data_IF_072878868634
#
_entry.id   IF_072878868634
#
_cell.length_a   1.000
_cell.length_b   1.000
_cell.length_c   1.000
_cell.angle_alpha   90.00
_cell.angle_beta   90.00
_cell.angle_gamma   90.00
#
_symmetry.space_group_name_H-M   'P 1'
#
loop_
_entity.id
_entity.type
_entity.pdbx_description
1 polymer ?
#
# COMPACT_ATOMS: atom_id res chain seq x y z
N UNK A 1 -56.92 -30.52 -51.55
CA UNK A 1 -55.80 -31.53 -50.47
C UNK A 1 -54.36 -31.72 -50.92
N UNK A 2 -53.90 -30.85 -51.90
CA UNK A 2 -52.46 -30.85 -52.19
C UNK A 2 -51.39 -29.78 -51.62
N UNK A 3 -51.84 -28.67 -50.93
CA UNK A 3 -51.06 -27.69 -50.20
C UNK A 3 -50.54 -27.89 -49.03
N UNK A 4 -51.38 -29.12 -48.14
CA UNK A 4 -50.75 -29.35 -46.55
C UNK A 4 -50.15 -30.57 -46.64
N UNK A 5 -50.20 -31.62 -47.79
CA UNK A 5 -49.58 -32.49 -47.79
C UNK A 5 -47.76 -31.92 -48.42
N UNK A 6 -47.46 -30.92 -49.25
CA UNK A 6 -46.30 -29.99 -49.12
C UNK A 6 -45.90 -29.45 -48.60
N UNK A 7 -46.96 -28.74 -47.27
CA UNK A 7 -46.16 -27.78 -46.06
C UNK A 7 -45.75 -28.69 -45.03
N UNK A 8 -46.40 -30.30 -45.14
CA UNK A 8 -45.73 -31.32 -44.55
C UNK A 8 -44.84 -31.93 -44.46
N UNK A 9 -44.50 -32.20 -46.15
CA UNK A 9 -43.10 -32.79 -46.34
C UNK A 9 -41.94 -31.70 -46.45
N UNK A 10 -42.06 -30.24 -46.32
CA UNK A 10 -41.12 -29.47 -46.46
C UNK A 10 -40.82 -29.26 -44.97
N UNK A 11 -41.45 -28.95 -44.31
CA UNK A 11 -41.28 -29.31 -42.71
C UNK A 11 -40.56 -30.33 -42.34
N UNK A 12 -41.09 -31.75 -42.81
CA UNK A 12 -40.01 -33.07 -42.37
C UNK A 12 -39.04 -33.17 -43.22
N UNK A 13 -38.47 -32.40 -44.27
CA UNK A 13 -37.39 -31.93 -45.17
C UNK A 13 -36.26 -31.04 -44.87
N UNK A 14 -37.21 -30.23 -43.83
CA UNK A 14 -35.99 -29.17 -43.26
C UNK A 14 -35.71 -29.47 -41.84
N UNK A 15 -36.74 -30.13 -41.15
CA UNK A 15 -36.14 -31.00 -39.78
C UNK A 15 -34.91 -32.29 -40.37
N UNK A 16 -35.23 -33.16 -41.25
CA UNK A 16 -33.97 -34.04 -41.26
C UNK A 16 -33.26 -33.46 -41.83
N UNK A 17 -32.81 -32.16 -42.58
CA UNK A 17 -31.58 -31.47 -43.18
C UNK A 17 -31.18 -31.24 -41.99
N UNK A 18 -31.72 -30.25 -41.23
CA UNK A 18 -31.20 -29.41 -39.82
C UNK A 18 -30.58 -30.57 -38.60
N UNK A 19 -31.74 -31.72 -38.72
CA UNK A 19 -30.81 -32.65 -37.60
C UNK A 19 -29.23 -33.30 -38.24
N UNK A 20 -29.26 -33.27 -39.63
CA UNK A 20 -27.89 -33.69 -40.16
C UNK A 20 -26.84 -32.71 -40.36
N UNK A 21 -27.03 -31.38 -40.34
CA UNK A 21 -26.25 -30.30 -40.05
C UNK A 21 -25.53 -30.49 -38.92
N UNK A 22 -26.72 -30.69 -37.88
CA UNK A 22 -26.19 -30.71 -36.16
C UNK A 22 -25.58 -31.56 -35.33
N UNK A 23 -25.84 -32.47 -36.30
CA UNK A 23 -24.76 -33.91 -35.89
C UNK A 23 -23.61 -34.02 -36.54
N UNK A 24 -23.35 -32.97 -38.18
CA UNK A 24 -22.03 -32.86 -38.35
C UNK A 24 -21.12 -31.82 -37.75
N UNK A 25 -21.66 -30.68 -37.28
CA UNK A 25 -21.15 -29.65 -36.64
C UNK A 25 -20.52 -30.36 -34.95
N UNK A 26 -21.41 -31.16 -34.35
CA UNK A 26 -20.89 -31.90 -32.93
C UNK A 26 -20.03 -32.93 -33.48
N UNK A 27 -19.67 -33.34 -34.87
CA UNK A 27 -18.28 -34.16 -35.31
C UNK A 27 -17.40 -33.62 -35.40
N UNK A 28 -17.23 -31.96 -35.56
CA UNK A 28 -16.55 -30.70 -36.16
C UNK A 28 -15.95 -30.36 -34.81
N UNK A 29 -16.93 -30.24 -34.01
CA UNK A 29 -16.44 -29.61 -32.76
C UNK A 29 -15.79 -30.68 -31.63
N UNK A 30 -16.10 -32.04 -31.79
CA UNK A 30 -15.07 -32.87 -30.86
C UNK A 30 -13.80 -33.28 -31.72
N UNK A 31 -13.96 -33.15 -33.26
CA UNK A 31 -12.82 -32.98 -33.81
C UNK A 31 -11.59 -31.97 -33.52
N UNK A 32 -11.97 -30.48 -33.76
CA UNK A 32 -11.21 -28.98 -32.99
C UNK A 32 -10.73 -29.76 -31.74
N UNK A 33 -11.87 -30.08 -30.68
CA UNK A 33 -11.10 -30.22 -29.70
C UNK A 33 -9.93 -30.90 -29.09
N UNK A 34 -10.25 -32.11 -30.12
CA UNK A 34 -8.88 -33.48 -29.69
C UNK A 34 -7.51 -32.67 -30.44
N UNK A 35 -7.87 -32.02 -31.11
CA UNK A 35 -6.54 -31.16 -32.48
C UNK A 35 -6.04 -30.24 -31.31
N UNK A 36 -7.35 -29.20 -30.18
CA UNK A 36 -6.69 -28.73 -29.17
C UNK A 36 -5.69 -29.60 -28.17
N UNK A 37 -6.19 -30.76 -27.83
CA UNK A 37 -5.34 -31.41 -26.81
C UNK A 37 -4.13 -31.89 -27.55
N UNK A 38 -4.11 -32.06 -28.92
CA UNK A 38 -2.76 -32.74 -29.31
C UNK A 38 -1.86 -31.57 -29.79
N UNK A 39 -2.38 -30.21 -30.16
CA UNK A 39 -1.60 -29.17 -30.15
C UNK A 39 -1.03 -28.59 -28.95
N UNK A 40 -2.04 -28.63 -27.62
CA UNK A 40 -1.38 -28.55 -26.60
C UNK A 40 -0.54 -29.82 -25.70
N UNK A 41 -0.41 -30.67 -25.97
CA UNK A 41 0.60 -31.71 -25.65
C UNK A 41 2.27 -31.46 -25.34
N UNK A 42 2.89 -30.49 -26.39
CA UNK A 42 4.22 -30.42 -25.86
C UNK A 42 3.94 -29.21 -24.81
N UNK A 43 3.30 -28.56 -23.88
CA UNK A 43 2.91 -28.11 -23.25
C UNK A 43 3.52 -28.61 -21.90
N UNK A 44 2.51 -29.99 -22.39
CA UNK A 44 2.65 -31.31 -20.83
C UNK A 44 3.65 -31.89 -20.51
N UNK A 45 4.85 -31.94 -21.54
CA UNK A 45 5.55 -32.83 -22.04
C UNK A 45 6.57 -31.79 -21.04
N UNK A 46 7.64 -32.94 -20.30
CA UNK A 46 8.67 -32.48 -19.25
C UNK A 46 9.54 -31.37 -19.41
N UNK A 47 9.96 -30.53 -19.19
CA UNK A 47 10.45 -28.57 -19.34
C UNK A 47 11.77 -29.33 -20.01
N UNK A 48 12.97 -30.47 -19.65
CA UNK A 48 14.01 -31.26 -20.05
C UNK A 48 13.90 -31.14 -21.97
N UNK A 49 12.92 -31.88 -22.52
CA UNK A 49 12.75 -32.33 -24.18
C UNK A 49 12.34 -30.68 -24.64
N UNK A 50 11.76 -30.21 -24.38
CA UNK A 50 11.40 -28.87 -25.33
C UNK A 50 12.65 -28.01 -25.18
N UNK A 51 13.36 -27.69 -24.18
CA UNK A 51 14.69 -26.79 -24.17
C UNK A 51 15.60 -27.45 -24.97
N UNK A 52 15.44 -28.77 -25.06
CA UNK A 52 16.42 -29.51 -26.11
C UNK A 52 15.90 -28.80 -27.92
N UNK A 53 14.80 -29.41 -28.10
CA UNK A 53 14.77 -29.09 -29.05
C UNK A 53 14.70 -27.80 -30.01
N UNK A 54 14.74 -26.29 -29.37
CA UNK A 54 14.43 -25.29 -29.79
C UNK A 54 14.78 -24.01 -28.87
N UNK A 55 14.90 -23.86 -27.88
CA UNK A 55 15.01 -22.77 -26.99
C UNK A 55 13.83 -22.07 -26.72
N UNK A 56 13.96 -20.85 -25.90
CA UNK A 56 13.07 -20.35 -25.30
C UNK A 56 12.10 -19.52 -26.55
N UNK A 57 12.54 -18.93 -27.65
CA UNK A 57 12.41 -18.07 -28.52
C UNK A 57 11.07 -19.27 -30.26
N UNK A 58 11.57 -20.66 -30.06
CA UNK A 58 10.61 -21.40 -30.76
C UNK A 58 9.16 -21.58 -29.91
N UNK A 59 9.60 -21.73 -28.59
CA UNK A 59 7.93 -22.45 -27.59
C UNK A 59 7.11 -20.83 -27.85
N UNK A 60 7.94 -19.32 -27.79
CA UNK A 60 7.29 -18.42 -27.52
C UNK A 60 6.15 -17.72 -29.61
N UNK A 61 7.33 -17.91 -29.98
CA UNK A 61 6.41 -18.11 -31.64
C UNK A 61 5.30 -19.17 -31.63
N UNK A 62 5.71 -20.36 -31.18
CA UNK A 62 4.27 -21.52 -31.05
C UNK A 62 2.93 -21.02 -30.25
N UNK A 63 3.64 -20.65 -29.27
CA UNK A 63 2.23 -19.70 -28.53
C UNK A 63 1.53 -18.69 -28.78
N UNK A 64 2.93 -17.49 -29.64
CA UNK A 64 2.08 -16.67 -30.34
C UNK A 64 1.42 -16.99 -31.74
N UNK A 65 1.31 -18.08 -32.39
CA UNK A 65 0.96 -18.43 -33.40
C UNK A 65 -0.35 -19.58 -33.00
N UNK A 66 -0.25 -20.48 -32.49
CA UNK A 66 -1.34 -21.55 -32.29
C UNK A 66 -2.33 -21.08 -30.97
N UNK A 67 -1.82 -20.30 -29.79
CA UNK A 67 -2.89 -19.79 -28.78
C UNK A 67 -4.03 -19.11 -29.49
N UNK A 68 -3.58 -18.30 -30.41
CA UNK A 68 -4.52 -17.25 -30.74
C UNK A 68 -5.51 -17.91 -31.97
N UNK A 69 -4.96 -19.15 -32.77
CA UNK A 69 -5.90 -20.09 -33.56
C UNK A 69 -6.73 -21.05 -32.66
N UNK A 70 -6.26 -21.69 -31.82
CA UNK A 70 -7.15 -22.32 -30.67
C UNK A 70 -8.25 -21.84 -29.82
N UNK A 71 -8.06 -20.78 -29.33
CA UNK A 71 -8.98 -19.69 -28.80
C UNK A 71 -9.95 -19.31 -29.86
N UNK A 72 -9.89 -19.10 -31.09
CA UNK A 72 -10.78 -18.91 -31.83
C UNK A 72 -11.65 -20.16 -32.54
N UNK A 73 -10.89 -21.35 -32.83
CA UNK A 73 -11.46 -22.51 -33.17
C UNK A 73 -12.19 -23.05 -32.30
N UNK A 74 -11.81 -22.64 -30.92
CA UNK A 74 -12.63 -23.35 -29.71
C UNK A 74 -14.09 -22.34 -29.26
N UNK A 75 -13.83 -21.45 -29.86
CA UNK A 75 -14.74 -20.21 -29.37
C UNK A 75 -16.11 -20.43 -30.66
N UNK A 76 -15.59 -21.08 -31.79
CA UNK A 76 -16.30 -20.79 -32.93
C UNK A 76 -17.37 -22.11 -32.93
N UNK A 77 -16.51 -23.45 -32.15
CA UNK A 77 -17.28 -24.61 -32.07
C UNK A 77 -17.15 -25.13 -30.77
N UNK A 78 -17.82 -24.62 -29.74
CA UNK A 78 -17.36 -24.78 -28.36
C UNK A 78 -17.88 -26.62 -28.66
N UNK A 79 -16.89 -27.18 -27.43
CA UNK A 79 -17.18 -28.42 -27.37
C UNK A 79 -18.75 -28.45 -26.74
N UNK A 80 -19.56 -30.04 -26.92
CA UNK A 80 -21.31 -30.38 -26.59
C UNK A 80 -21.19 -30.60 -25.47
N UNK A 81 -20.05 -30.89 -24.41
CA UNK A 81 -19.73 -31.48 -23.19
C UNK A 81 -19.28 -30.09 -22.11
N UNK A 82 -19.30 -29.24 -22.86
CA UNK A 82 -19.35 -26.98 -21.55
C UNK A 82 -20.38 -27.17 -21.37
N UNK A 83 -21.50 -26.93 -21.94
CA UNK A 83 -22.58 -26.07 -20.90
C UNK A 83 -23.13 -27.38 -19.97
N UNK A 84 -22.66 -29.02 -20.02
CA UNK A 84 -23.37 -30.08 -18.90
C UNK A 84 -22.22 -29.72 -17.81
N UNK A 85 -20.61 -29.51 -18.17
CA UNK A 85 -19.72 -28.76 -16.62
C UNK A 85 -19.84 -27.72 -16.12
N UNK A 86 -20.50 -26.80 -17.17
CA UNK A 86 -20.86 -25.46 -16.36
C UNK A 86 -22.11 -25.83 -15.56
N UNK A 87 -22.78 -26.85 -15.77
CA UNK A 87 -24.06 -26.92 -14.80
C UNK A 87 -23.82 -27.49 -13.89
N UNK A 88 -23.05 -28.68 -13.63
CA UNK A 88 -22.48 -29.60 -12.90
C UNK A 88 -21.60 -28.67 -11.74
N UNK A 89 -20.89 -27.41 -12.15
CA UNK A 89 -19.97 -26.53 -11.46
C UNK A 89 -20.80 -25.77 -10.88
N UNK A 90 -22.17 -25.30 -11.53
CA UNK A 90 -23.02 -24.47 -10.47
C UNK A 90 -23.91 -25.20 -9.94
N UNK A 91 -24.21 -26.31 -9.71
CA UNK A 91 -24.68 -27.51 -8.81
C UNK A 91 -23.89 -27.61 -7.57
N UNK A 92 -22.48 -28.06 -8.28
CA UNK A 92 -21.97 -28.03 -7.29
C UNK A 92 -21.77 -26.58 -6.09
N UNK A 93 -21.07 -25.26 -6.81
CA UNK A 93 -21.36 -24.37 -6.06
C UNK A 93 -22.50 -24.15 -5.24
N UNK A 94 -23.80 -24.17 -5.99
CA UNK A 94 -24.97 -23.92 -4.82
C UNK A 94 -24.49 -25.20 -4.09
N UNK A 95 -24.79 -26.18 -3.65
CA UNK A 95 -24.49 -27.64 -2.81
C UNK A 95 -23.01 -26.86 -1.92
N UNK A 96 -22.07 -26.52 -2.40
CA UNK A 96 -20.89 -25.82 -1.30
C UNK A 96 -21.48 -25.22 -0.84
N UNK A 97 -22.21 -24.24 -1.02
CA UNK A 97 -22.17 -22.56 -0.90
C UNK A 97 -22.50 -22.71 1.25
N UNK A 98 -23.41 -23.51 1.05
CA UNK A 98 -24.19 -23.74 2.64
C UNK A 98 -22.86 -24.55 3.33
N UNK A 99 -22.29 -25.77 3.34
CA UNK A 99 -21.65 -26.18 4.73
C UNK A 99 -19.94 -25.10 4.55
N UNK A 100 -19.65 -24.13 3.22
CA UNK A 100 -18.63 -23.85 3.05
C UNK A 100 -19.00 -22.51 4.22
N UNK A 101 -19.97 -21.99 4.17
CA UNK A 101 -20.37 -20.81 4.71
C UNK A 101 -20.32 -21.23 6.39
N UNK A 102 -20.95 -22.48 6.95
CA UNK A 102 -21.15 -23.02 8.33
C UNK A 102 -19.75 -23.05 8.73
N UNK A 103 -18.77 -23.71 7.57
CA UNK A 103 -17.14 -24.10 7.89
C UNK A 103 -16.67 -22.52 8.08
N UNK A 104 -16.66 -21.51 7.14
CA UNK A 104 -16.31 -20.37 7.92
C UNK A 104 -16.71 -19.27 8.70
N UNK A 105 -18.47 -19.51 9.07
CA UNK A 105 -18.60 -19.46 10.43
C UNK A 105 -18.08 -19.96 11.76
N UNK A 106 -17.71 -20.80 11.71
CA UNK A 106 -16.53 -21.70 12.63
C UNK A 106 -15.78 -21.34 12.71
N UNK A 107 -15.00 -21.41 11.55
CA UNK A 107 -13.58 -20.57 11.62
C UNK A 107 -13.66 -19.59 12.27
N UNK A 108 -14.65 -18.36 11.33
CA UNK A 108 -14.50 -17.15 12.69
C UNK A 108 -15.10 -16.90 13.63
N UNK A 109 -15.71 -17.88 14.45
CA UNK A 109 -16.27 -17.92 15.92
C UNK A 109 -14.40 -18.33 16.51
N UNK A 110 -13.73 -19.19 16.14
CA UNK A 110 -12.60 -19.71 16.56
C UNK A 110 -11.72 -18.91 16.33
N UNK A 111 -11.80 -17.75 15.14
CA UNK A 111 -10.22 -17.09 15.26
C UNK A 111 -10.94 -15.73 16.08
N UNK A 112 -11.98 -14.94 16.46
CA UNK A 112 -12.39 -14.13 17.16
C UNK A 112 -11.80 -13.38 18.34
N UNK A 113 -11.43 -14.84 19.56
CA UNK A 113 -10.37 -14.29 20.25
C UNK A 113 -8.99 -13.92 19.98
N UNK A 114 -8.25 -14.27 18.82
CA UNK A 114 -7.41 -14.11 18.30
C UNK A 114 -7.57 -12.95 17.88
N UNK A 115 -8.81 -12.05 17.38
CA UNK A 115 -8.42 -10.95 16.32
C UNK A 115 -8.82 -9.92 17.84
N UNK A 116 -9.41 -9.74 18.36
CA UNK A 116 -9.22 -9.78 19.78
C UNK A 116 -8.08 -9.06 20.52
N UNK A 117 -7.08 -10.06 20.85
CA UNK A 117 -6.34 -10.32 21.29
C UNK A 117 -5.22 -9.25 20.05
N UNK A 118 -5.32 -9.29 19.02
CA UNK A 118 -4.74 -8.23 17.62
C UNK A 118 -4.79 -7.21 17.83
N UNK A 119 -6.29 -6.93 18.20
CA UNK A 119 -7.09 -5.64 18.54
C UNK A 119 -6.22 -4.60 19.53
N UNK A 120 -6.03 -5.57 20.96
CA UNK A 120 -5.28 -5.23 22.10
C UNK A 120 -3.92 -4.92 21.81
N UNK A 121 -3.03 -5.77 21.30
CA UNK A 121 -1.81 -5.30 21.29
C UNK A 121 -1.62 -4.28 20.44
N UNK A 122 -2.69 -4.40 18.70
CA UNK A 122 -2.45 -2.81 17.93
C UNK A 122 -2.54 -1.64 18.86
N UNK A 123 -3.58 -1.53 20.01
CA UNK A 123 -3.92 -0.66 20.61
C UNK A 123 -2.86 -0.18 21.52
N UNK A 124 -2.04 -1.12 21.97
CA UNK A 124 -0.69 -0.54 22.55
C UNK A 124 0.57 -0.50 21.55
N UNK A 125 -0.03 0.46 20.81
CA UNK A 125 0.80 1.36 19.61
C UNK A 125 2.84 1.04 19.89
N UNK A 126 3.08 1.39 21.13
CA UNK A 126 4.22 1.79 21.61
C UNK A 126 4.68 0.46 21.63
N UNK A 127 4.56 -0.05 21.88
CA UNK A 127 4.43 -1.86 22.09
C UNK A 127 4.81 -2.89 21.28
N UNK A 128 3.51 -2.86 20.33
CA UNK A 128 3.62 -3.09 19.10
C UNK A 128 4.48 -2.72 17.66
N UNK A 129 5.23 -1.60 17.81
CA UNK A 129 6.08 -0.90 17.39
C UNK A 129 7.71 -1.45 17.91
N UNK A 130 7.55 -1.36 19.21
CA UNK A 130 9.19 -1.95 19.37
C UNK A 130 8.92 -3.36 18.88
N UNK A 131 8.14 -4.23 19.30
CA UNK A 131 8.24 -5.99 18.83
C UNK A 131 8.44 -5.99 17.47
N UNK A 132 7.81 -5.27 16.59
CA UNK A 132 7.97 -5.03 15.08
C UNK A 132 9.08 -4.74 14.69
N UNK A 133 9.90 -3.67 14.89
CA UNK A 133 11.06 -3.53 15.00
C UNK A 133 12.44 -4.41 15.67
N UNK A 134 12.54 -4.69 16.62
CA UNK A 134 12.77 -5.91 17.17
C UNK A 134 13.14 -7.58 16.00
N UNK A 135 11.91 -7.26 15.70
CA UNK A 135 11.47 -8.40 14.84
C UNK A 135 12.03 -8.74 13.39
N UNK A 136 12.38 -7.17 12.93
CA UNK A 136 12.77 -6.81 11.84
C UNK A 136 14.65 -7.05 11.70
N UNK A 137 14.97 -5.89 12.69
CA UNK A 137 16.58 -6.20 13.03
C UNK A 137 16.98 -7.28 13.69
N UNK A 138 16.27 -8.23 13.79
CA UNK A 138 17.04 -9.72 14.44
C UNK A 138 16.68 -10.34 13.26
N UNK A 139 15.41 -9.89 12.26
CA UNK A 139 15.30 -10.81 10.94
C UNK A 139 16.85 -10.23 10.39
N UNK A 140 17.20 -8.94 9.86
CA UNK A 140 18.12 -8.43 9.07
C UNK A 140 19.08 -8.89 9.67
N UNK A 141 20.05 -8.67 11.24
CA UNK A 141 20.71 -9.44 11.86
C UNK A 141 21.25 -10.95 11.33
N UNK A 142 20.24 -11.71 11.28
CA UNK A 142 20.38 -13.41 11.39
C UNK A 142 20.52 -13.31 9.65
N UNK A 143 20.45 -12.39 8.84
CA UNK A 143 20.30 -12.89 7.50
C UNK A 143 21.91 -11.89 6.62
N UNK A 144 22.09 -10.51 7.14
CA UNK A 144 23.27 -10.07 6.50
C UNK A 144 24.94 -10.01 7.62
N UNK A 145 24.17 -10.20 8.88
CA UNK A 145 25.78 -10.22 9.85
C UNK A 145 25.55 -11.56 10.60
N UNK A 146 27.21 -12.08 9.64
CA UNK A 146 27.66 -13.27 10.42
C UNK A 146 28.47 -13.37 11.82
N UNK A 147 27.15 -13.99 12.84
CA UNK A 147 28.17 -14.01 14.35
C UNK A 147 28.25 -13.04 15.32
N UNK A 148 26.91 -11.89 15.03
CA UNK A 148 26.73 -10.63 16.12
C UNK A 148 25.39 -11.98 16.81
N UNK A 149 25.55 -12.02 18.61
CA UNK A 149 24.56 -11.80 19.28
C UNK A 149 23.89 -11.29 19.99
N UNK A 150 24.35 -9.60 19.77
CA UNK A 150 23.42 -8.69 20.24
C UNK A 150 23.73 -6.91 19.66
N UNK A 151 23.91 -7.55 18.53
CA UNK A 151 24.10 -6.51 17.14
C UNK A 151 22.93 -5.74 16.74
N UNK A 152 21.78 -6.15 16.81
CA UNK A 152 20.57 -5.48 16.48
C UNK A 152 19.93 -4.80 17.93
N UNK A 153 20.42 -5.11 19.05
CA UNK A 153 19.91 -4.11 20.32
C UNK A 153 20.80 -3.04 20.30
N UNK A 154 22.06 -3.15 19.55
CA UNK A 154 22.63 -1.89 19.57
C UNK A 154 22.51 -0.84 18.24
N UNK A 155 22.26 -1.55 16.96
CA UNK A 155 21.56 -0.79 16.03
C UNK A 155 20.14 0.22 16.77
N UNK A 156 18.93 -0.51 17.43
CA UNK A 156 18.02 -0.08 17.93
C UNK A 156 18.62 1.00 19.23
N UNK A 157 19.74 1.00 19.95
CA UNK A 157 19.52 1.74 20.79
C UNK A 157 20.62 3.02 20.03
N UNK A 158 21.33 2.84 18.95
CA UNK A 158 21.87 3.98 18.01
C UNK A 158 20.46 4.94 17.93
N UNK A 159 20.00 4.14 16.74
CA UNK A 159 18.48 4.87 15.93
C UNK A 159 17.97 5.67 16.85
N UNK A 160 18.05 5.07 18.34
CA UNK A 160 16.81 5.72 19.79
C UNK A 160 17.50 6.90 19.79
N UNK A 161 18.92 7.03 19.91
CA UNK A 161 19.39 8.10 20.70
C UNK A 161 19.51 9.10 19.19
N UNK A 162 19.44 8.66 18.31
CA UNK A 162 18.94 9.57 16.98
C UNK A 162 17.95 10.52 17.24
N UNK A 163 17.23 9.79 17.17
CA UNK A 163 15.80 10.33 17.27
C UNK A 163 15.77 10.96 18.90
N UNK A 164 16.15 10.90 19.46
CA UNK A 164 15.95 11.86 20.79
C UNK A 164 16.88 12.48 20.89
N UNK A 165 17.84 13.18 19.81
CA UNK A 165 18.92 14.31 19.35
C UNK A 165 18.04 14.54 18.21
N UNK A 166 17.11 14.18 17.41
CA UNK A 166 16.48 14.77 16.51
C UNK A 166 14.94 15.59 17.29
N UNK A 167 14.52 15.08 18.17
CA UNK A 167 13.38 15.25 19.25
C UNK A 167 13.48 16.82 19.94
N UNK A 168 14.85 16.54 20.69
CA UNK A 168 15.70 17.48 20.97
C UNK A 168 15.95 19.00 20.29
N UNK A 169 16.19 19.01 19.13
CA UNK A 169 16.43 19.91 18.05
C UNK A 169 14.84 20.55 17.60
N UNK A 170 14.20 19.74 17.27
CA UNK A 170 12.73 19.98 16.72
C UNK A 170 11.95 20.70 18.12
N UNK A 171 12.53 20.35 19.61
CA UNK A 171 12.13 21.61 20.64
C UNK A 171 12.48 22.86 20.47
N UNK A 172 13.58 22.62 20.77
CA UNK A 172 14.36 24.10 20.17
C UNK A 172 13.29 24.85 19.11
N UNK A 173 13.59 24.30 18.03
CA UNK A 173 12.85 24.71 16.70
C UNK A 173 11.55 25.59 17.28
N UNK A 174 11.08 24.38 17.78
CA UNK A 174 9.01 25.25 18.04
C UNK A 174 8.83 26.03 19.47
N UNK A 175 9.48 25.43 20.34
CA UNK A 175 8.81 26.35 21.57
C UNK A 175 9.62 27.74 21.94
N UNK A 176 10.67 28.08 21.05
CA UNK A 176 11.22 29.20 21.36
C UNK A 176 11.30 30.34 20.12
N UNK A 177 10.69 31.01 20.54
CA UNK A 177 10.35 32.80 19.70
C UNK A 177 11.69 33.23 18.81
N UNK A 178 11.93 33.30 17.93
CA UNK A 178 13.20 33.23 16.84
C UNK A 178 12.69 35.03 16.71
N UNK A 179 12.07 35.75 17.06
CA UNK A 179 11.34 37.16 17.17
C UNK A 179 13.22 38.06 17.74
N UNK A 180 13.63 38.45 17.17
CA UNK A 180 14.75 39.47 17.35
C UNK A 180 14.43 40.74 18.39
N UNK A 181 13.19 40.48 18.82
CA UNK A 181 12.45 41.54 19.71
C UNK A 181 12.08 41.34 20.92
N UNK A 182 12.55 41.81 21.89
CA UNK A 182 11.48 41.21 23.33
C UNK A 182 10.77 42.60 23.78
N UNK A 183 10.01 42.42 24.18
CA UNK A 183 9.17 43.58 24.56
C UNK A 183 9.35 43.76 26.47
N UNK A 184 9.98 45.14 27.01
CA UNK A 184 10.50 45.37 27.91
C UNK A 184 8.97 45.13 29.08
N UNK A 185 8.02 44.87 28.84
CA UNK A 185 7.11 44.81 29.86
C UNK A 185 5.83 43.91 29.01
N UNK A 186 5.45 43.22 29.56
CA UNK A 186 3.62 42.21 29.15
C UNK A 186 3.14 43.25 28.34
N UNK A 187 2.77 44.61 28.80
CA UNK A 187 1.99 45.52 28.22
C UNK A 187 2.78 46.39 27.20
N UNK A 188 4.01 46.85 27.85
CA UNK A 188 4.43 48.25 26.85
C UNK A 188 4.88 47.60 25.31
N UNK A 189 4.70 48.55 24.21
CA UNK A 189 5.00 48.49 23.00
C UNK A 189 6.54 48.86 22.42
N UNK A 190 7.37 49.32 23.73
CA UNK A 190 8.84 49.56 23.54
C UNK A 190 9.31 47.91 22.74
N UNK A 191 9.33 47.74 22.23
CA UNK A 191 10.51 46.99 21.28
C UNK A 191 12.00 47.28 21.79
N UNK A 192 12.51 46.66 22.55
CA UNK A 192 14.08 46.49 22.91
C UNK A 192 14.78 45.17 21.52
N UNK A 193 15.55 45.72 20.88
CA UNK A 193 16.71 44.64 20.47
C UNK A 193 17.05 44.12 21.82
N UNK A 194 17.04 42.63 21.48
CA UNK A 194 17.87 41.59 22.80
C UNK A 194 18.60 41.37 21.79
N UNK A 195 20.06 41.05 22.34
CA UNK A 195 20.93 40.14 21.31
C UNK A 195 20.74 38.74 20.69
N UNK A 196 19.49 38.81 20.46
CA UNK A 196 19.20 37.65 19.66
C UNK A 196 20.30 36.92 19.06
N UNK A 197 20.92 37.64 18.26
CA UNK A 197 22.06 36.51 17.39
C UNK A 197 22.87 35.79 18.65
N UNK A 198 23.32 36.62 19.86
CA UNK A 198 24.02 35.78 21.04
C UNK A 198 23.15 34.41 21.70
N UNK A 199 22.12 34.63 21.49
CA UNK A 199 21.09 33.56 22.31
C UNK A 199 20.67 32.39 21.20
N UNK A 200 20.73 33.35 19.94
CA UNK A 200 20.94 31.82 18.94
C UNK A 200 22.37 31.03 19.02
N UNK A 201 23.07 31.99 19.07
CA UNK A 201 24.65 31.22 18.89
C UNK A 201 25.03 30.44 20.13
N UNK A 202 24.40 30.79 21.08
CA UNK A 202 24.26 29.66 22.60
C UNK A 202 23.08 28.60 22.36
N UNK A 203 22.19 28.89 21.97
CA UNK A 203 21.54 27.40 21.70
C UNK A 203 21.49 26.47 21.13
N UNK A 204 21.99 26.89 19.82
CA UNK A 204 22.31 26.47 18.51
C UNK A 204 24.16 25.02 19.56
N UNK A 205 24.93 26.25 20.27
CA UNK A 205 26.06 25.72 20.51
C UNK A 205 26.11 24.46 21.85
N UNK A 206 24.79 25.05 22.51
CA UNK A 206 24.13 23.71 23.41
C UNK A 206 23.61 22.28 23.03
N UNK A 207 22.76 22.21 21.33
CA UNK A 207 22.34 21.36 20.45
C UNK A 207 23.96 21.03 20.32
N UNK A 208 24.15 21.30 19.30
CA UNK A 208 25.63 20.87 18.81
C UNK A 208 26.48 20.10 19.75
N UNK A 209 26.89 20.72 20.91
CA UNK A 209 27.70 20.46 21.76
C UNK A 209 26.75 18.65 22.52
N UNK A 210 25.46 18.87 22.83
CA UNK A 210 24.52 17.88 22.64
C UNK A 210 24.56 16.76 21.95
N UNK A 211 24.78 16.97 20.85
CA UNK A 211 24.83 15.52 19.64
C UNK A 211 26.40 15.52 19.77
N UNK A 212 27.13 16.21 19.79
CA UNK A 212 28.46 15.44 19.74
C UNK A 212 28.89 15.19 21.23
N UNK A 213 28.62 15.36 21.86
CA UNK A 213 28.51 14.61 23.21
C UNK A 213 28.27 13.41 23.16
N UNK A 214 26.66 12.90 22.62
CA UNK A 214 25.95 11.73 22.68
C UNK A 214 26.59 10.75 21.65
N UNK A 215 27.34 11.43 20.73
CA UNK A 215 27.43 10.64 19.21
C UNK A 215 29.23 9.92 20.09
N UNK A 216 29.81 10.99 21.13
CA UNK A 216 30.87 10.64 21.60
C UNK A 216 30.84 9.88 22.48
N UNK A 217 29.56 9.57 23.05
CA UNK A 217 29.29 8.40 24.16
C UNK A 217 28.60 7.10 23.99
N UNK A 218 27.95 7.08 22.64
CA UNK A 218 27.46 5.85 21.79
C UNK A 218 29.51 5.26 20.85
N UNK A 219 30.43 6.60 20.57
CA UNK A 219 31.29 6.11 20.31
C UNK A 219 32.14 5.47 20.87
N UNK A 220 32.29 6.07 22.67
CA UNK A 220 32.79 5.47 23.44
C UNK A 220 32.37 4.02 23.99
N UNK A 221 30.97 3.72 23.95
CA UNK A 221 30.03 2.55 24.61
C UNK A 221 30.56 1.58 23.37
N UNK A 222 30.82 2.03 22.04
CA UNK A 222 31.68 1.31 21.07
C UNK A 222 32.23 0.80 20.78
N UNK A 223 33.31 1.53 22.07
CA UNK A 223 35.05 1.16 21.81
C UNK A 223 34.68 0.66 22.79
N UNK A 224 34.86 0.61 23.64
CA UNK A 224 34.94 -0.26 25.30
C UNK A 224 34.55 -1.76 25.65
N UNK A 225 33.37 -1.86 24.89
CA UNK A 225 32.55 -3.29 25.15
C UNK A 225 32.31 -4.14 24.17
N UNK A 226 33.29 -4.50 22.96
CA UNK A 226 33.04 -5.36 22.17
C UNK A 226 32.33 -5.45 21.02
N UNK A 227 32.52 -4.50 20.19
CA UNK A 227 32.43 -4.30 18.73
C UNK A 227 34.12 -4.54 18.01
N UNK A 228 34.11 -5.47 18.05
CA UNK A 228 35.60 -6.10 17.33
C UNK A 228 34.98 -6.71 16.02
N UNK A 229 33.62 -7.17 16.11
CA UNK A 229 32.75 -7.70 14.78
C UNK A 229 31.78 -6.81 14.40
N UNK A 230 31.77 -5.64 14.99
CA UNK A 230 30.60 -5.06 14.17
C UNK A 230 31.14 -4.09 13.13
N UNK A 231 30.47 -4.84 11.68
CA UNK A 231 30.66 -4.22 10.28
C UNK A 231 29.63 -4.12 9.98
N UNK A 232 28.49 -3.50 10.40
CA UNK A 232 27.60 -3.81 9.52
C UNK A 232 27.26 -3.49 7.98
N UNK A 233 26.76 -4.35 7.15
CA UNK A 233 26.75 -4.44 5.49
C UNK A 233 26.11 -3.29 4.99
N UNK A 234 26.05 -2.56 4.34
CA UNK A 234 25.35 -1.60 3.91
C UNK A 234 23.65 -1.31 3.88
N UNK A 235 23.87 -2.60 3.48
CA UNK A 235 22.19 -3.62 2.99
C UNK A 235 21.54 -3.02 4.53
N UNK A 236 22.45 -4.06 5.30
CA UNK A 236 21.27 -4.31 6.60
C UNK A 236 21.18 -2.68 6.88
N UNK A 237 22.31 -1.62 7.50
CA UNK A 237 21.37 -0.60 7.67
C UNK A 237 20.82 0.10 6.61
N UNK A 238 21.17 -0.11 5.85
CA UNK A 238 19.66 0.56 4.68
C UNK A 238 18.38 0.04 5.09
N UNK A 239 18.33 -1.24 5.21
CA UNK A 239 17.01 -1.84 5.44
C UNK A 239 16.54 -1.25 6.66
N UNK A 240 17.44 -1.39 7.88
CA UNK A 240 16.98 -1.35 9.08
C UNK A 240 16.98 0.09 9.37
N UNK A 241 17.24 0.82 9.15
CA UNK A 241 17.67 2.46 8.72
C UNK A 241 16.06 2.97 8.80
N UNK A 242 16.02 2.60 6.94
CA UNK A 242 14.66 2.95 6.49
C UNK A 242 13.38 2.38 7.58
N UNK A 243 13.51 0.98 8.09
CA UNK A 243 12.13 0.53 8.80
C UNK A 243 12.08 1.22 9.85
N UNK A 244 13.17 1.82 10.91
CA UNK A 244 12.90 2.85 11.64
C UNK A 244 12.85 4.02 11.73
N UNK A 245 12.89 4.99 10.45
CA UNK A 245 12.88 6.47 10.13
C UNK A 245 11.30 6.20 9.88
N UNK A 246 10.62 4.95 9.23
CA UNK A 246 9.28 4.73 8.92
C UNK A 246 8.36 4.28 9.85
N UNK A 247 8.61 3.96 10.63
CA UNK A 247 7.67 3.33 12.23
C UNK A 247 7.60 3.99 13.00
N UNK A 248 8.75 4.96 13.64
CA UNK A 248 9.24 5.92 14.50
C UNK A 248 8.62 7.40 14.87
N UNK A 249 7.69 7.74 15.88
CA UNK A 249 6.51 8.42 16.08
C UNK A 249 6.64 9.69 15.69
N UNK A 250 8.45 10.61 16.02
CA UNK A 250 9.35 11.59 15.87
C UNK A 250 9.35 11.88 14.63
N UNK A 251 10.19 10.97 13.72
CA UNK A 251 10.12 10.57 12.22
C UNK A 251 8.91 11.30 11.63
N UNK A 252 7.13 10.01 11.99
CA UNK A 252 6.17 10.46 11.14
C UNK A 252 5.61 11.32 11.34
N UNK A 253 5.83 12.17 12.51
CA UNK A 253 5.62 13.86 12.46
C UNK A 253 5.97 14.60 12.30
N UNK A 254 7.12 14.69 11.48
CA UNK A 254 8.04 15.44 11.12
C UNK A 254 8.12 15.56 9.61
N UNK A 255 7.84 14.14 8.80
CA UNK A 255 8.39 14.16 7.35
C UNK A 255 6.92 14.85 6.50
N UNK A 256 5.68 14.70 7.04
CA UNK A 256 4.63 15.36 6.66
C UNK A 256 5.20 17.12 6.81
N UNK A 257 5.33 17.72 7.65
CA UNK A 257 6.02 19.08 7.85
C UNK A 257 6.88 19.25 6.98
N UNK A 258 8.12 18.38 6.51
CA UNK A 258 8.96 18.56 5.72
C UNK A 258 7.96 18.71 4.05
N UNK A 259 7.35 17.73 3.91
CA UNK A 259 6.67 17.56 2.39
C UNK A 259 5.62 18.78 2.16
N UNK A 260 4.77 19.66 3.11
CA UNK A 260 4.11 20.79 3.14
C UNK A 260 5.17 21.49 2.50
N UNK A 261 6.32 21.63 3.53
CA UNK A 261 7.32 23.23 2.86
C UNK A 261 7.39 22.33 1.77
N UNK A 262 7.75 21.68 0.30
CA UNK A 262 8.34 21.46 -0.71
C UNK A 262 6.77 21.98 -1.43
N UNK A 263 5.61 22.06 -0.97
CA UNK A 263 4.46 22.82 -1.95
C UNK A 263 4.00 22.21 -2.92
N UNK A 264 3.95 20.53 -2.92
CA UNK A 264 4.05 19.86 -3.92
C UNK A 264 2.46 19.88 -4.03
N UNK A 265 1.54 20.56 -5.58
CA UNK A 265 0.72 20.22 -5.88
C UNK A 265 0.04 19.02 -6.06
N UNK A 266 0.56 18.58 -6.36
CA UNK A 266 0.05 16.88 -6.38
C UNK A 266 -0.58 16.20 -5.63
N UNK A 267 -0.27 16.54 -3.48
CA UNK A 267 -0.63 16.01 -2.65
C UNK A 267 -1.81 16.75 -2.32
N UNK A 268 -2.30 17.99 -3.14
CA UNK A 268 -3.72 19.04 -2.62
C UNK A 268 -3.46 19.34 -0.89
N UNK A 269 -2.71 19.36 -0.03
CA UNK A 269 -2.73 19.14 0.88
C UNK A 269 -3.01 17.95 2.06
N UNK A 270 -2.98 16.85 1.78
CA UNK A 270 -3.13 15.37 2.46
C UNK A 270 -1.65 15.20 2.47
N UNK A 271 -0.90 15.69 2.68
CA UNK A 271 0.56 15.01 2.69
C UNK A 271 0.70 14.29 3.89
N UNK A 272 0.35 14.16 5.38
CA UNK A 272 0.05 13.19 6.02
C UNK A 272 -0.55 12.29 6.25
N UNK A 273 -1.85 12.44 5.26
CA UNK A 273 -2.99 10.79 4.98
C UNK A 273 -1.67 10.30 3.91
N UNK A 274 -1.03 10.87 2.90
CA UNK A 274 -0.01 9.73 1.42
C UNK A 274 1.07 9.46 2.09
N UNK A 275 1.85 10.11 3.61
CA UNK A 275 2.93 9.80 3.88
C UNK A 275 2.75 8.79 5.35
N UNK A 276 1.63 9.35 5.78
CA UNK A 276 1.05 7.82 6.57
C UNK A 276 0.93 6.27 6.09
N UNK A 277 0.05 6.14 4.90
CA UNK A 277 -0.21 5.01 3.70
C UNK A 277 1.42 4.57 3.40
N UNK A 278 2.03 5.48 2.85
CA UNK A 278 3.13 5.34 2.18
C UNK A 278 4.40 4.58 3.47
N UNK A 279 4.53 5.59 4.28
CA UNK A 279 4.98 4.71 5.10
C UNK A 279 5.12 2.87 5.75
N UNK A 280 3.89 2.99 5.90
CA UNK A 280 2.87 1.65 6.24
C UNK A 280 3.17 1.02 4.90
N UNK A 281 2.67 1.14 3.77
CA UNK A 281 3.06 0.14 2.81
C UNK A 281 4.87 -0.24 2.80
N UNK A 282 5.90 0.63 2.55
CA UNK A 282 7.27 0.55 2.46
C UNK A 282 7.70 -0.40 3.69
N UNK A 283 7.29 -0.03 4.95
CA UNK A 283 7.60 -1.07 5.82
C UNK A 283 7.13 -2.76 6.02
N UNK A 284 5.80 -2.37 5.24
CA UNK A 284 5.11 -4.08 5.26
C UNK A 284 5.86 -4.74 4.08
N UNK A 285 6.28 -4.01 2.95
CA UNK A 285 6.90 -4.21 1.51
C UNK A 285 8.21 -4.46 2.22
N UNK A 286 9.06 -3.89 2.86
CA UNK A 286 10.19 -4.64 3.25
C UNK A 286 10.64 -5.79 3.92
N UNK A 287 9.22 -6.21 4.95
CA UNK A 287 9.19 -7.33 5.86
C UNK A 287 9.52 -8.37 4.69
N UNK A 288 8.05 -8.30 3.45
CA UNK A 288 8.17 -8.85 2.39
C UNK A 288 9.04 -10.11 1.94
N UNK A 289 10.25 -9.67 1.66
CA UNK A 289 11.24 -10.50 1.10
C UNK A 289 11.90 -11.11 1.91
N UNK A 290 12.14 -10.55 3.35
CA UNK A 290 12.98 -11.10 4.16
C UNK A 290 11.97 -12.32 4.37
N UNK A 291 10.84 -12.19 4.56
CA UNK A 291 10.59 -14.05 5.17
C UNK A 291 10.82 -15.50 4.29
N UNK A 292 11.05 -14.93 3.09
CA UNK A 292 11.21 -16.31 2.19
C UNK A 292 12.55 -16.62 2.54
N UNK A 293 13.53 -15.45 2.47
CA UNK A 293 14.64 -15.44 2.92
C UNK A 293 15.08 -16.08 4.01
N UNK A 294 14.41 -15.82 5.22
CA UNK A 294 14.39 -16.50 6.55
C UNK A 294 14.21 -18.39 6.74
N UNK A 295 13.20 -18.30 5.69
CA UNK A 295 13.01 -19.47 5.39
C UNK A 295 13.98 -20.22 3.84
N UNK A 296 14.61 -20.08 3.49
CA UNK A 296 15.24 -20.37 2.60
C UNK A 296 16.65 -20.45 3.59
N UNK A 297 17.13 -19.96 5.19
CA UNK A 297 18.26 -20.06 5.95
C UNK A 297 17.64 -21.24 6.94
N UNK A 298 16.60 -21.91 6.52
CA UNK A 298 15.81 -22.94 7.95
C UNK A 298 15.36 -22.25 9.52
N UNK A 299 15.58 -20.69 9.17
CA UNK A 299 15.19 -20.54 10.50
C UNK A 299 13.48 -19.95 10.65
N UNK A 300 12.83 -21.24 10.57
CA UNK A 300 11.09 -20.97 10.20
C UNK A 300 10.38 -20.55 11.59
N UNK A 301 10.94 -20.91 12.46
CA UNK A 301 10.54 -19.67 14.19
C UNK A 301 10.18 -18.22 13.53
N UNK A 302 10.97 -18.01 13.44
CA UNK A 302 11.48 -16.58 13.11
C UNK A 302 10.63 -15.73 11.73
N UNK A 303 11.07 -16.50 11.32
CA UNK A 303 10.43 -16.38 9.78
C UNK A 303 8.69 -15.99 9.91
N UNK A 304 8.25 -17.13 10.78
CA UNK A 304 6.67 -17.48 11.04
C UNK A 304 5.90 -16.57 12.05
N UNK A 305 7.07 -15.74 12.84
CA UNK A 305 6.71 -14.79 13.78
C UNK A 305 6.76 -12.87 12.89
N UNK A 306 7.82 -13.15 12.01
CA UNK A 306 8.17 -12.02 11.22
C UNK A 306 6.70 -11.84 10.43
N UNK A 307 6.31 -12.90 9.88
CA UNK A 307 5.12 -13.05 8.68
C UNK A 307 3.81 -12.50 9.55
N UNK A 308 3.55 -13.08 11.08
CA UNK A 308 2.57 -12.86 11.20
C UNK A 308 2.35 -11.57 11.80
N UNK A 309 3.32 -10.96 12.81
CA UNK A 309 3.59 -9.44 13.15
C UNK A 309 3.59 -8.59 12.12
N UNK A 310 4.42 -8.58 11.14
CA UNK A 310 5.21 -7.48 10.43
C UNK A 310 4.52 -7.72 9.24
N UNK A 311 3.99 -8.62 8.21
CA UNK A 311 3.33 -8.95 6.97
C UNK A 311 1.72 -8.88 7.55
N UNK A 312 1.32 -9.88 8.47
CA UNK A 312 0.24 -10.12 8.52
C UNK A 312 -0.91 -9.30 9.27
N UNK A 313 -0.27 -8.77 10.51
CA UNK A 313 -1.08 -7.78 11.64
C UNK A 313 -1.01 -6.16 11.08
N UNK A 314 0.78 -5.91 10.96
CA UNK A 314 0.55 -4.64 10.38
C UNK A 314 -0.01 -4.20 8.95
N UNK A 315 0.32 -5.18 7.92
CA UNK A 315 -0.46 -5.07 6.43
C UNK A 315 -1.73 -4.98 6.69
N UNK A 316 -2.53 -6.23 7.16
CA UNK A 316 -4.12 -6.42 7.76
C UNK A 316 -4.64 -5.27 8.28
N UNK A 317 -4.14 -4.73 9.60
CA UNK A 317 -5.00 -3.63 10.25
C UNK A 317 -4.29 -2.19 9.80
N UNK A 318 -3.11 -2.09 10.13
CA UNK A 318 -2.53 -0.68 9.84
C UNK A 318 -2.11 -0.31 8.36
N UNK A 319 -1.71 -1.04 7.73
CA UNK A 319 -1.59 -0.94 6.34
C UNK A 319 -3.35 -0.46 5.71
N UNK A 320 -3.98 -1.98 5.78
CA UNK A 320 -5.52 -1.47 5.30
C UNK A 320 -6.32 -0.58 5.82
N UNK A 321 -6.17 -0.02 7.48
CA UNK A 321 -6.49 1.45 7.68
C UNK A 321 -6.26 2.19 7.24
N UNK A 322 -5.18 2.49 6.97
CA UNK A 322 -4.48 3.88 6.37
C UNK A 322 -4.66 4.05 4.91
N UNK A 323 -4.75 2.58 4.00
CA UNK A 323 -5.27 2.87 2.95
C UNK A 323 -6.75 3.44 2.57
N UNK A 324 -7.97 2.24 3.50
CA UNK A 324 -9.05 3.04 3.26
C UNK A 324 -9.63 4.27 3.98
N UNK A 325 -9.23 4.98 4.56
CA UNK A 325 -8.79 6.51 5.05
C UNK A 325 -8.33 7.64 4.17
N UNK A 326 -7.38 7.06 3.45
CA UNK A 326 -6.81 7.31 1.94
C UNK A 326 -7.53 7.82 1.05
N UNK A 327 -8.67 6.28 0.57
CA UNK A 327 -9.19 5.71 -0.37
C UNK A 327 -10.74 6.89 -0.20
N UNK A 328 -11.27 6.88 1.28
CA UNK A 328 -11.95 7.25 1.34
C UNK A 328 -11.87 9.32 1.53
N UNK A 329 -11.31 9.57 2.07
CA UNK A 329 -10.49 11.16 1.69
C UNK A 329 -10.49 11.28 0.20
N UNK A 330 -10.09 10.70 -0.60
CA UNK A 330 -9.53 10.81 -2.30
C UNK A 330 -11.20 10.12 -2.84
N UNK A 331 -11.79 9.94 -2.88
CA UNK A 331 -12.95 9.34 -2.89
C UNK A 331 -14.45 11.14 -2.50
N UNK A 332 -13.96 11.00 -1.50
CA UNK A 332 -15.33 12.02 -1.17
C UNK A 332 -14.59 12.90 -1.98
N UNK A 333 -13.35 13.74 -2.28
CA UNK A 333 -13.01 14.91 -3.18
C UNK A 333 -13.12 14.94 -4.87
N UNK A 334 -13.07 13.36 -5.10
CA UNK A 334 -13.02 12.55 -6.27
C UNK A 334 -14.72 13.19 -7.21
N UNK A 335 -15.53 13.79 -6.73
CA UNK A 335 -16.36 14.02 -7.26
C UNK A 335 -16.47 15.95 -7.52
N UNK A 336 -15.57 16.44 -6.48
CA UNK A 336 -15.17 17.79 -7.02
C UNK A 336 -14.05 18.09 -8.01
N UNK A 337 -14.49 18.97 -8.93
CA UNK A 337 -13.34 18.90 -10.05
C UNK A 337 -12.04 19.48 -9.16
N UNK A 338 -11.21 19.81 -10.18
CA UNK A 338 -9.41 20.45 -10.08
C UNK A 338 -9.63 21.56 -10.16
N UNK A 339 -9.30 23.10 -9.44
CA UNK A 339 -9.00 24.14 -10.36
C UNK A 339 -7.55 23.82 -11.37
N UNK A 340 -7.98 24.70 -12.59
CA UNK A 340 -6.95 25.18 -12.99
C UNK A 340 -5.91 25.98 -12.93
N UNK A 341 -4.92 25.80 -12.99
CA UNK A 341 -3.41 26.69 -12.49
C UNK A 341 -3.83 28.50 -12.93
N UNK A 342 -4.81 28.31 -14.14
CA UNK A 342 -4.97 29.94 -15.11
C UNK A 342 -6.57 30.32 -13.67
N UNK A 343 -7.16 29.61 -13.65
CA UNK A 343 -8.33 30.24 -12.56
C UNK A 343 -7.77 30.41 -11.37
N UNK A 344 -7.06 29.50 -10.75
CA UNK A 344 -5.99 30.11 -9.40
C UNK A 344 -5.59 31.08 -9.36
N UNK A 345 -4.84 31.93 -10.82
CA UNK A 345 -4.01 32.52 -11.34
C UNK A 345 -4.98 34.41 -11.47
N UNK A 346 -6.07 33.49 -11.62
CA UNK A 346 -7.27 34.92 -11.61
C UNK A 346 -7.82 35.46 -10.70
N UNK A 347 -8.02 34.01 -9.64
CA UNK A 347 -8.98 34.39 -8.63
C UNK A 347 -7.89 35.31 -7.46
N UNK A 348 -7.03 35.40 -7.27
CA UNK A 348 -5.59 35.15 -5.99
C UNK A 348 -6.41 35.42 -5.17
N UNK A 349 -7.57 34.43 -4.72
CA UNK A 349 -8.18 34.48 -3.60
C UNK A 349 -7.86 33.42 -2.28
N UNK A 350 -7.79 33.62 -0.87
CA UNK A 350 -7.45 32.96 0.08
C UNK A 350 -8.59 31.99 0.56
N UNK A 351 -8.53 30.89 0.93
CA UNK A 351 -9.42 29.65 1.12
C UNK A 351 -9.91 30.11 2.46
N UNK A 352 -11.34 30.60 2.07
CA UNK A 352 -12.45 30.64 3.33
C UNK A 352 -12.11 30.11 4.36
N UNK A 353 -11.75 28.82 5.11
CA UNK A 353 -12.13 27.81 5.51
C UNK A 353 -10.41 28.09 6.32
N UNK A 354 -9.33 28.27 5.91
CA UNK A 354 -7.70 28.50 6.69
C UNK A 354 -7.35 29.50 6.51
N UNK A 355 -7.70 30.67 5.86
CA UNK A 355 -6.96 31.92 5.82
C UNK A 355 -5.99 31.64 4.64
N UNK A 356 -5.77 30.59 4.24
CA UNK A 356 -4.72 30.49 3.78
C UNK A 356 -4.19 30.42 2.06
N UNK A 357 -3.06 31.11 1.18
CA UNK A 357 -3.29 31.27 0.03
C UNK A 357 -3.77 29.39 -0.69
N UNK A 358 -4.10 30.09 -1.94
CA UNK A 358 -4.11 28.72 -2.74
C UNK A 358 -3.44 28.45 -4.13
N UNK A 359 -2.73 27.20 -3.50
CA UNK A 359 -1.88 27.22 -4.82
C UNK A 359 -2.52 25.59 -5.51
N UNK A 360 -3.97 25.07 -4.99
CA UNK A 360 -4.13 23.81 -5.19
C UNK A 360 -5.36 24.31 -4.75
N UNK A 361 -6.57 24.03 -5.16
CA UNK A 361 -7.79 24.14 -5.18
C UNK A 361 -8.74 22.98 -5.90
N UNK A 362 -9.98 22.75 -5.17
CA UNK A 362 -11.43 22.17 -5.20
C UNK A 362 -12.34 22.82 -5.90
N UNK A 363 -13.06 23.14 -6.79
CA UNK A 363 -13.89 23.86 -7.01
C UNK A 363 -15.19 23.08 -6.83
N UNK A 364 -16.29 23.40 -6.20
CA UNK A 364 -17.66 23.10 -5.82
C UNK A 364 -18.72 23.29 -6.84
N UNK A 365 -19.85 22.67 -7.22
CA UNK A 365 -20.56 22.69 -8.08
C UNK A 365 -21.59 24.61 -7.93
N UNK A 366 -21.37 24.72 -6.90
CA UNK A 366 -21.21 26.05 -6.79
C UNK A 366 -20.40 27.25 -6.72
N UNK A 367 -19.17 27.02 -7.52
CA UNK A 367 -18.28 27.65 -8.11
C UNK A 367 -17.37 28.18 -7.34
N UNK A 368 -17.40 28.16 -5.86
CA UNK A 368 -16.40 28.28 -4.78
C UNK A 368 -15.36 27.64 -4.96
N UNK A 369 -13.97 28.00 -4.53
CA UNK A 369 -13.03 27.30 -4.28
C UNK A 369 -12.35 27.01 -3.02
N UNK A 370 -11.68 25.49 -2.72
CA UNK A 370 -10.97 25.44 -1.22
C UNK A 370 -10.08 24.39 -1.63
N UNK A 371 -9.04 24.80 -0.34
CA UNK A 371 -7.99 23.48 -0.13
C UNK A 371 -8.83 22.09 -0.55
N UNK A 372 -8.56 21.28 -0.93
CA UNK A 372 -8.87 19.78 -1.13
C UNK A 372 -8.84 19.41 0.50
N UNK A 373 -7.91 19.35 1.57
CA UNK A 373 -8.06 19.00 2.89
C UNK A 373 -8.77 20.45 3.62
N UNK A 374 -9.22 21.46 3.21
CA UNK A 374 -10.34 21.96 4.32
C UNK A 374 -11.70 21.86 3.29
N UNK A 375 -11.77 21.72 2.19
CA UNK A 375 -12.97 21.00 1.70
C UNK A 375 -13.83 19.59 2.51
N UNK A 376 -12.89 18.78 2.39
CA UNK A 376 -12.58 17.45 3.03
C UNK A 376 -13.05 17.54 4.69
N UNK A 377 -12.61 18.18 5.71
CA UNK A 377 -12.74 18.36 6.98
C UNK A 377 -14.45 18.98 6.94
N UNK A 378 -14.51 20.06 5.93
CA UNK A 378 -15.80 20.72 5.70
C UNK A 378 -16.66 19.68 5.27
N UNK A 379 -16.56 18.65 3.90
CA UNK A 379 -17.64 17.65 4.47
C UNK A 379 -17.77 16.07 5.41
N UNK A 380 -16.66 16.40 6.24
CA UNK A 380 -16.72 15.30 7.67
C UNK A 380 -18.09 16.16 8.18
N UNK A 381 -17.94 17.23 8.12
CA UNK A 381 -18.89 18.11 9.00
C UNK A 381 -20.26 18.10 8.94
N UNK A 382 -20.67 18.68 7.55
CA UNK A 382 -21.38 18.59 6.43
C UNK A 382 -21.56 19.39 5.18
N UNK A 383 -23.02 18.59 4.59
CA UNK A 383 -22.90 18.45 3.16
C UNK A 383 -23.18 19.78 2.33
N UNK A 384 -22.80 20.78 2.80
CA UNK A 384 -23.40 22.30 2.58
C UNK A 384 -21.89 22.97 2.13
N UNK A 385 -21.55 23.71 1.19
CA UNK A 385 -21.00 24.96 0.58
C UNK A 385 -20.71 25.82 2.25
N UNK A 386 -19.58 26.49 2.65
CA UNK A 386 -19.51 27.00 4.28
C UNK A 386 -19.79 28.81 3.01
N UNK A 387 -19.31 28.92 2.14
CA UNK A 387 -19.85 30.46 1.45
C UNK A 387 -21.21 30.70 1.76
N UNK A 388 -21.93 29.67 0.66
CA UNK A 388 -23.32 29.84 0.28
C UNK A 388 -24.44 29.03 1.17
N UNK A 389 -23.50 28.05 1.35
CA UNK A 389 -24.97 27.29 2.55
C UNK A 389 -25.64 26.11 1.89
N UNK A 390 -25.23 26.31 0.22
CA UNK A 390 -26.15 25.19 -0.70
C UNK A 390 -25.76 23.89 -0.47
N UNK A 391 -26.39 23.06 -0.51
CA UNK A 391 -26.39 21.44 -0.94
C UNK A 391 -25.55 21.11 -2.10
N UNK A 392 -24.72 20.40 -2.37
CA UNK A 392 -23.89 19.95 -3.17
C UNK A 392 -24.53 18.69 -4.29
N UNK A 393 -25.04 19.76 -5.26
CA UNK A 393 -25.52 18.85 -6.30
C UNK A 393 -24.73 18.50 -7.46
N UNK A 394 -24.73 17.54 -7.89
CA UNK A 394 -23.86 17.22 -8.98
C UNK A 394 -24.56 16.73 -10.15
N UNK A 395 -24.96 17.24 -11.42
CA UNK A 395 -25.83 16.84 -12.56
C UNK A 395 -24.92 15.77 -13.82
#
# INVERSE_FOLDING_TARGET
>A
MGMISRVRGRIRSDSFSKIHTIKSEDKLANIVWLLSLVLLLPYWAPRGLLVALGGAWLMAAYTCLVVPVLISANYKYPASWYPAVVKLAQELAKKLRAPVAKVMGVVKTAYAPIERAEKLFLQMNNLSTMIGQLLMFTACDRLFVSQGRLTSLYSLMFYNVVTYSVSYVREICTKEDWSPYVNVTRHSRVKHLAMSATKIVLEWTKAVTFIVTITFVLLALGLEQGLEHYKPTALYTAITGTYYLLTERTFLELWPIGLAALKLERLEGMEALYFGAWARGIVTALALPLVPALVFYERWRLAALLMYVCVFIHGRHRLMEALNKLQEARGSLAKFRRATPEELATLEDVCAVCLGSMKSARVTPCAHFFHADCLRKCLAASDRCPICVRTYVFC
#
